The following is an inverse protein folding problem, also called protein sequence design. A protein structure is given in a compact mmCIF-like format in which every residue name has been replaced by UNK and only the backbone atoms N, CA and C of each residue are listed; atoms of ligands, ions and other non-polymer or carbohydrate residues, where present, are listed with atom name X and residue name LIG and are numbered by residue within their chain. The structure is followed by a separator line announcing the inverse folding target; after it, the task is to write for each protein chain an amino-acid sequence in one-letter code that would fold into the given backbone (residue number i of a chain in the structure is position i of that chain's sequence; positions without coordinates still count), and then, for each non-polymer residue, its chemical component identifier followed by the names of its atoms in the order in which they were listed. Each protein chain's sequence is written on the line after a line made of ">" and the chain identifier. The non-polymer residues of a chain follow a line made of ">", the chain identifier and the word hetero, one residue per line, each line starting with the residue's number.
data_IF_712924747878
#
_entry.id   IF_712924747878
#
_cell.length_a   1.000
_cell.length_b   1.000
_cell.length_c   1.000
_cell.angle_alpha   90.00
_cell.angle_beta   90.00
_cell.angle_gamma   90.00
#
_symmetry.space_group_name_H-M   'P 1'
#
loop_
_entity.id
_entity.type
_entity.pdbx_description
1 polymer ?
#
# COMPACT_ATOMS: atom_id res chain seq x y z
N UNK A 1 22.40 -7.96 -0.82
CA UNK A 1 21.23 -8.52 -0.43
C UNK A 1 19.81 -7.06 -0.90
N UNK A 2 19.17 -6.68 -1.90
CA UNK A 2 18.47 -6.14 -1.98
C UNK A 2 16.64 -5.94 -0.66
N UNK A 3 16.26 -4.65 -0.53
CA UNK A 3 14.92 -4.68 0.31
C UNK A 3 14.41 -5.67 -0.50
N UNK A 4 13.94 -6.03 -1.64
CA UNK A 4 12.89 -7.16 -1.95
C UNK A 4 13.71 -8.90 -1.58
N UNK A 5 14.83 -8.76 -1.66
CA UNK A 5 15.65 -10.02 -0.83
C UNK A 5 15.24 -10.55 0.15
N UNK A 6 15.36 -9.03 1.24
CA UNK A 6 15.71 -9.57 2.50
C UNK A 6 14.09 -9.33 3.22
N UNK A 7 12.96 -8.93 2.63
CA UNK A 7 11.19 -8.90 2.47
C UNK A 7 11.42 -10.76 2.12
N UNK A 8 11.11 -11.10 1.41
CA UNK A 8 11.12 -12.30 1.19
C UNK A 8 12.11 -13.60 1.80
N UNK A 9 13.04 -12.82 2.65
CA UNK A 9 13.65 -13.91 3.48
C UNK A 9 12.94 -14.14 5.04
N UNK A 10 12.46 -12.86 5.20
CA UNK A 10 12.11 -12.69 6.19
C UNK A 10 10.27 -13.04 7.07
N UNK A 11 9.71 -12.83 5.29
CA UNK A 11 8.16 -13.53 5.36
C UNK A 11 8.52 -14.84 5.72
N UNK A 12 9.90 -15.27 4.90
CA UNK A 12 9.87 -16.87 4.98
C UNK A 12 9.97 -17.52 6.36
N UNK A 13 10.27 -16.33 7.57
CA UNK A 13 10.68 -17.26 8.50
C UNK A 13 9.71 -16.61 9.62
N UNK A 14 8.73 -15.24 9.41
CA UNK A 14 8.05 -14.78 10.31
C UNK A 14 6.88 -14.22 9.42
N UNK A 15 6.59 -14.24 8.39
CA UNK A 15 5.61 -13.13 7.59
C UNK A 15 4.31 -13.78 8.46
N UNK A 16 3.79 -12.33 8.64
CA UNK A 16 2.42 -12.54 8.82
C UNK A 16 2.31 -12.80 10.69
N UNK A 17 3.10 -13.19 11.33
CA UNK A 17 3.13 -13.75 12.57
C UNK A 17 2.43 -13.05 14.03
N UNK A 18 2.80 -11.42 13.85
CA UNK A 18 2.36 -10.07 14.61
C UNK A 18 0.93 -9.87 13.62
N UNK A 19 0.15 -10.36 12.97
CA UNK A 19 -1.42 -10.09 12.28
C UNK A 19 -1.90 -10.04 13.49
N UNK A 20 -2.62 -8.55 13.93
CA UNK A 20 -3.59 -8.52 15.07
C UNK A 20 -5.20 -9.02 14.99
N UNK A 21 -5.29 -9.40 13.70
CA UNK A 21 -6.51 -10.33 13.57
C UNK A 21 -6.11 -11.85 12.76
N UNK A 22 -6.95 -12.63 12.39
CA UNK A 22 -6.80 -13.89 11.32
C UNK A 22 -6.41 -13.04 10.09
N UNK A 23 -6.29 -14.13 9.38
CA UNK A 23 -6.87 -13.53 8.01
C UNK A 23 -8.04 -13.38 7.34
N UNK A 24 -8.84 -14.48 7.96
CA UNK A 24 -9.99 -14.15 7.32
C UNK A 24 -10.56 -12.78 7.48
N UNK A 25 -10.35 -12.43 8.87
CA UNK A 25 -10.99 -10.71 9.29
C UNK A 25 -10.91 -9.88 8.15
N UNK A 26 -9.14 -9.85 7.83
CA UNK A 26 -9.08 -9.10 6.90
C UNK A 26 -9.74 -9.08 5.27
N UNK A 27 -9.55 -10.56 5.28
CA UNK A 27 -10.10 -10.58 4.02
C UNK A 27 -11.83 -10.40 3.72
N UNK A 28 -12.27 -10.50 4.56
CA UNK A 28 -13.56 -9.99 4.87
C UNK A 28 -13.88 -8.41 4.79
N UNK A 29 -12.63 -7.66 5.71
CA UNK A 29 -12.67 -5.88 5.41
C UNK A 29 -12.54 -5.70 3.99
N UNK A 30 -11.34 -6.38 3.01
CA UNK A 30 -11.19 -6.62 1.54
C UNK A 30 -12.35 -6.79 0.62
N UNK A 31 -13.43 -7.56 1.52
CA UNK A 31 -14.36 -7.89 0.66
C UNK A 31 -15.60 -6.39 0.39
N UNK A 32 -15.90 -5.77 1.54
CA UNK A 32 -16.50 -5.16 1.85
C UNK A 32 -16.19 -3.92 1.07
N UNK A 33 -14.65 -3.48 1.39
CA UNK A 33 -14.40 -2.18 0.52
C UNK A 33 -14.11 -2.46 -1.06
N UNK A 34 -13.94 -3.99 -1.52
CA UNK A 34 -14.51 -3.77 -2.91
C UNK A 34 -15.86 -3.82 -3.27
N UNK A 35 -16.67 -4.11 -2.44
CA UNK A 35 -18.24 -4.10 -2.77
C UNK A 35 -18.80 -2.81 -2.88
N UNK A 36 -17.42 -1.53 -2.16
CA UNK A 36 -17.86 -0.05 -1.71
C UNK A 36 -17.39 0.18 -3.22
N UNK A 37 -16.26 -0.04 -3.56
CA UNK A 37 -15.61 0.41 -4.98
C UNK A 37 -16.21 0.12 -5.79
N UNK A 38 -16.77 -0.86 -6.18
CA UNK A 38 -17.60 -1.22 -7.29
C UNK A 38 -18.89 -0.18 -7.83
N UNK A 39 -19.62 -0.14 -6.36
CA UNK A 39 -20.49 0.52 -6.38
C UNK A 39 -19.93 2.04 -6.67
N UNK A 40 -18.74 2.62 -6.61
CA UNK A 40 -18.18 3.87 -7.15
C UNK A 40 -17.66 4.16 -8.23
N UNK A 41 -17.90 2.86 -9.19
CA UNK A 41 -17.17 2.53 -9.81
C UNK A 41 -15.51 2.80 -10.13
N UNK A 42 -14.95 2.09 -9.21
CA UNK A 42 -12.93 2.83 -8.87
C UNK A 42 -12.70 1.03 -9.41
N UNK A 43 -11.54 1.12 -9.89
CA UNK A 43 -10.58 0.28 -10.39
C UNK A 43 -9.47 -0.05 -9.42
N UNK A 44 -9.28 0.94 -8.89
CA UNK A 44 -8.61 0.60 -7.17
C UNK A 44 -8.27 2.33 -6.36
N UNK A 45 -8.16 1.43 -5.06
CA UNK A 45 -8.26 2.60 -4.08
C UNK A 45 -6.92 2.77 -3.95
N UNK A 46 -6.44 3.99 -3.71
CA UNK A 46 -4.92 3.90 -2.71
C UNK A 46 -4.82 5.09 -1.83
N UNK A 47 -4.42 3.91 -0.53
CA UNK A 47 -4.45 4.00 0.82
C UNK A 47 -3.76 4.59 1.64
N UNK A 48 -3.78 5.69 1.86
CA UNK A 48 -2.42 6.67 2.26
C UNK A 48 -2.55 6.98 3.99
N UNK A 49 -4.09 6.90 4.55
CA UNK A 49 -4.31 7.41 6.13
C UNK A 49 -4.56 6.42 6.86
N UNK A 50 -3.50 6.35 7.73
CA UNK A 50 -2.43 5.33 8.81
C UNK A 50 -3.85 4.49 9.06
N UNK A 51 -4.26 5.37 10.09
CA UNK A 51 -6.15 4.54 10.43
C UNK A 51 -6.54 3.00 9.46
N UNK A 52 -6.55 3.64 8.62
CA UNK A 52 -7.36 2.73 7.37
C UNK A 52 -5.94 1.90 6.84
N UNK A 53 -5.27 1.91 6.26
CA UNK A 53 -4.19 0.98 5.99
C UNK A 53 -3.78 0.07 6.97
N UNK A 54 -3.84 0.70 8.61
CA UNK A 54 -3.74 -0.16 9.78
C UNK A 54 -4.85 -1.28 9.93
N UNK A 55 -6.38 -0.86 9.55
CA UNK A 55 -7.11 -1.47 9.28
C UNK A 55 -7.26 -2.89 8.29
N UNK A 56 -7.17 -2.00 7.50
CA UNK A 56 -6.95 -2.64 6.06
C UNK A 56 -6.18 -3.85 5.65
N UNK A 57 -4.72 -3.47 6.48
CA UNK A 57 -3.59 -4.76 6.44
C UNK A 57 -3.19 -5.21 7.27
N UNK A 58 -3.70 -4.60 8.71
CA UNK A 58 -2.56 -4.82 9.87
C UNK A 58 -1.01 -4.33 10.06
N UNK A 59 -1.05 -3.26 8.62
CA UNK A 59 0.23 -2.17 9.31
C UNK A 59 0.32 -1.71 10.10
N UNK A 60 1.24 -1.79 11.30
CA UNK A 60 1.55 -1.07 12.41
C UNK A 60 2.78 -0.56 12.99
N UNK A 61 2.50 0.67 12.65
CA UNK A 61 4.17 0.95 13.09
C UNK A 61 4.37 2.20 14.02
N UNK A 62 5.90 2.53 14.56
CA UNK A 62 5.92 3.80 15.51
C UNK A 62 6.58 5.25 14.07
N UNK A 63 6.89 4.94 12.73
CA UNK A 63 7.32 5.50 12.09
C UNK A 63 5.97 6.35 11.40
N UNK A 64 5.26 7.22 12.09
CA UNK A 64 4.32 7.98 11.64
C UNK A 64 3.91 8.71 10.66
N UNK A 65 5.39 9.12 10.45
CA UNK A 65 6.36 10.44 9.28
C UNK A 65 6.28 9.72 7.88
N UNK A 66 6.30 8.08 7.52
CA UNK A 66 6.67 7.55 6.40
C UNK A 66 6.17 7.20 5.51
N UNK A 67 5.95 8.00 4.65
CA UNK A 67 5.20 7.43 3.30
C UNK A 67 4.87 5.97 3.41
N UNK A 68 3.82 6.12 3.07
CA UNK A 68 3.34 4.56 2.84
C UNK A 68 1.69 4.35 1.95
N UNK A 69 1.62 3.69 0.82
CA UNK A 69 0.47 3.91 0.40
C UNK A 69 0.23 1.97 0.00
N UNK A 70 -1.35 1.30 0.09
CA UNK A 70 -1.43 0.47 0.18
C UNK A 70 -2.01 0.46 -1.44
N UNK A 71 -1.89 -0.04 -2.99
CA UNK A 71 -2.68 0.12 -3.61
C UNK A 71 -3.62 -1.52 -4.09
N UNK A 72 -5.12 -0.80 -3.80
CA UNK A 72 -5.89 -2.21 -3.49
C UNK A 72 -6.87 -1.88 -4.53
N UNK A 73 -6.61 -3.34 -5.34
CA UNK A 73 -7.29 -3.38 -6.99
C UNK A 73 -8.93 -4.04 -6.66
N UNK A 74 -9.50 -3.18 -7.46
CA UNK A 74 -10.69 -4.07 -7.66
C UNK A 74 -10.70 -5.54 -7.84
N UNK A 75 -10.05 -6.15 -8.09
CA UNK A 75 -9.91 -7.42 -8.10
C UNK A 75 -7.98 -7.65 -7.96
N UNK A 76 -8.11 -9.23 -7.00
CA UNK A 76 -6.09 -9.79 -7.29
C UNK A 76 -5.86 -9.39 -6.06
N UNK A 77 -4.09 -9.32 -5.80
CA UNK A 77 -3.29 -9.03 -4.83
C UNK A 77 -3.03 -7.52 -4.81
N UNK A 78 -2.92 -7.28 -3.64
CA UNK A 78 -3.08 -5.64 -2.72
C UNK A 78 -1.58 -5.45 -3.14
N UNK A 79 -1.00 -4.38 -3.54
CA UNK A 79 0.91 -3.91 -3.41
C UNK A 79 1.05 -3.02 -2.15
N UNK A 80 1.88 -2.82 -1.14
CA UNK A 80 2.17 -2.01 -0.18
C UNK A 80 3.44 -1.21 -0.63
N UNK A 81 3.46 -0.23 -1.11
CA UNK A 81 4.63 0.45 -0.81
C UNK A 81 4.82 1.11 0.50
N UNK A 82 6.28 1.62 0.95
CA UNK A 82 6.71 2.04 2.15
C UNK A 82 7.99 2.25 2.15
N UNK A 83 8.60 2.65 2.81
CA UNK A 83 10.47 2.89 3.34
C UNK A 83 10.88 2.25 3.35
N UNK A 84 12.46 1.78 3.28
CA UNK A 84 13.17 0.69 3.43
C UNK A 84 13.04 0.01 4.88
N UNK A 85 12.75 1.52 5.73
CA UNK A 85 13.16 0.81 7.22
C UNK A 85 12.04 0.27 7.91
N UNK A 86 10.80 0.53 7.11
CA UNK A 86 9.39 -0.12 7.34
C UNK A 86 9.35 -1.47 7.06
N UNK A 87 9.95 -1.85 6.16
CA UNK A 87 10.08 -3.57 5.87
C UNK A 87 9.66 -4.29 6.49
N UNK A 88 10.57 -4.67 7.78
CA UNK A 88 10.52 -5.28 8.63
C UNK A 88 8.60 -5.64 9.31
N UNK A 89 8.05 -4.22 9.59
CA UNK A 89 6.98 -4.27 10.36
C UNK A 89 6.05 -4.37 9.54
N UNK A 90 5.75 -4.06 8.10
CA UNK A 90 4.97 -4.75 7.21
C UNK A 90 5.01 -6.11 6.83
N UNK A 91 6.31 -6.73 7.04
CA UNK A 91 6.48 -8.40 6.79
C UNK A 91 5.92 -9.12 7.64
N UNK A 92 5.86 -8.89 9.27
CA UNK A 92 5.65 -9.28 10.13
C UNK A 92 4.03 -9.06 11.11
N UNK A 93 3.51 -7.77 10.30
CA UNK A 93 2.43 -7.49 10.55
C UNK A 93 1.13 -7.98 9.75
N UNK A 94 1.61 -7.41 8.53
CA UNK A 94 0.33 -7.15 7.22
C UNK A 94 0.30 -8.89 6.25
N UNK A 95 -0.68 -8.73 6.12
CA UNK A 95 -1.20 -10.03 5.41
C UNK A 95 -0.45 -9.58 3.53
N UNK A 96 -0.69 -8.69 3.37
CA UNK A 96 0.05 -8.00 2.20
C UNK A 96 1.41 -8.30 2.08
N UNK A 97 1.25 -9.70 0.84
CA UNK A 97 3.00 -10.11 -0.08
C UNK A 97 3.87 -9.47 -0.66
N UNK A 98 3.00 -8.15 -1.35
CA UNK A 98 4.23 -7.58 -2.09
C UNK A 98 4.01 -6.37 -1.43
N UNK A 99 5.15 -5.79 -1.18
CA UNK A 99 5.87 -4.73 -0.41
C UNK A 99 7.08 -4.18 -1.09
N UNK A 100 6.78 -3.46 -1.56
CA UNK A 100 7.92 -2.63 -2.28
C UNK A 100 8.98 -0.94 -1.64
N UNK A 101 9.56 -0.71 -2.05
CA UNK A 101 10.18 0.09 -1.65
C UNK A 101 10.39 1.66 -2.00
N UNK A 102 10.12 2.54 -1.40
CA UNK A 102 10.00 4.02 -1.96
C UNK A 102 11.18 4.54 -1.21
N UNK A 103 11.90 5.51 -1.90
CA UNK A 103 12.81 6.71 -1.31
C UNK A 103 12.57 6.89 -0.26
N UNK A 104 13.84 6.51 0.21
CA UNK A 104 13.64 7.68 2.27
C UNK A 104 13.49 9.21 2.08
N UNK A 105 15.01 9.52 1.78
CA UNK A 105 15.53 10.97 1.29
C UNK A 105 14.80 11.42 0.35
N UNK A 106 14.20 12.83 1.48
CA UNK A 106 12.75 13.62 1.24
C UNK A 106 11.39 13.18 0.46
N UNK A 107 11.51 11.62 0.20
CA UNK A 107 10.40 10.97 -0.07
C UNK A 107 10.60 11.28 -1.88
N UNK A 108 11.47 11.60 -2.54
CA UNK A 108 11.39 12.48 -4.02
C UNK A 108 11.36 11.30 -4.83
N UNK A 109 10.31 11.19 -5.93
CA UNK A 109 9.83 10.29 -6.61
C UNK A 109 9.24 8.85 -5.68
N UNK A 110 8.80 9.22 -4.78
CA UNK A 110 7.91 8.20 -3.80
C UNK A 110 6.55 8.18 -4.78
N UNK A 111 5.70 9.35 -5.14
CA UNK A 111 4.98 9.48 -6.18
C UNK A 111 5.00 9.02 -7.53
N UNK A 112 5.90 9.37 -8.20
CA UNK A 112 6.35 8.24 -9.50
C UNK A 112 6.47 7.52 -9.58
N UNK A 113 7.20 6.50 -8.55
CA UNK A 113 6.96 5.20 -8.25
C UNK A 113 5.97 4.17 -8.38
N UNK A 114 5.09 5.20 -7.68
CA UNK A 114 3.79 5.33 -7.57
C UNK A 114 3.23 4.61 -8.60
N UNK A 115 3.07 5.82 -9.53
CA UNK A 115 2.78 5.44 -10.42
C UNK A 115 3.10 4.48 -11.87
N UNK A 116 3.90 4.35 -11.54
CA UNK A 116 4.52 2.86 -12.06
C UNK A 116 3.99 1.42 -11.26
N UNK A 117 4.03 1.52 -9.95
CA UNK A 117 3.26 0.54 -9.62
C UNK A 117 1.73 0.40 -9.98
N UNK A 118 1.16 1.84 -9.95
CA UNK A 118 -0.23 1.39 -10.63
C UNK A 118 -0.41 0.97 -12.34
N UNK A 119 0.80 1.16 -13.25
CA UNK A 119 0.59 1.00 -14.37
C UNK A 119 1.15 -0.28 -14.48
N UNK A 120 2.05 -0.83 -13.83
CA UNK A 120 2.33 -2.43 -13.58
C UNK A 120 1.32 -3.53 -13.42
N UNK A 121 0.25 -2.83 -12.49
CA UNK A 121 -0.96 -3.90 -12.32
C UNK A 121 -2.01 -3.37 -13.56
N UNK A 122 -1.54 -2.80 -14.36
CA UNK A 122 -3.04 -2.46 -15.79
C UNK A 122 -3.94 -1.66 -15.21
N UNK A 123 -3.47 -0.74 -14.15
CA UNK A 123 -4.57 0.75 -14.03
C UNK A 123 -4.51 1.85 -13.77
N UNK A 124 -3.12 1.68 -14.93
CA UNK A 124 -2.89 3.34 -15.11
C UNK A 124 -3.35 4.47 -15.85
N UNK A 125 -4.85 3.81 -16.78
CA UNK A 125 -5.80 4.48 -17.06
C UNK A 125 -7.22 4.36 -16.47
N UNK A 126 -6.94 3.32 -15.14
CA UNK A 126 -8.57 3.18 -14.45
C UNK A 126 -8.75 4.50 -13.74
N UNK A 127 -9.67 4.31 -13.03
CA UNK A 127 -10.53 5.00 -12.04
C UNK A 127 -10.11 4.74 -10.51
N UNK A 128 -9.05 6.26 -10.09
CA UNK A 128 -8.06 5.69 -9.04
C UNK A 128 -9.16 6.65 -8.00
N UNK A 129 -9.71 5.72 -6.65
CA UNK A 129 -10.00 6.37 -5.64
C UNK A 129 -8.64 6.90 -4.98
N UNK A 130 -8.34 7.97 -4.24
CA UNK A 130 -7.86 8.42 -3.32
C UNK A 130 -8.38 9.75 -1.77
N UNK A 131 -7.35 9.14 -1.32
CA UNK A 131 -7.37 10.09 0.38
C UNK A 131 -7.42 11.19 0.47
N UNK A 132 -7.54 12.31 -0.48
CA UNK A 132 -7.35 13.67 -0.54
C UNK A 132 -7.76 14.46 0.66
N UNK A 133 -8.56 13.80 1.39
CA UNK A 133 -9.26 14.90 2.31
C UNK A 133 -9.02 14.61 3.87
N UNK A 134 -7.95 13.38 3.80
CA UNK A 134 -7.19 12.97 4.99
C UNK A 134 -5.48 13.30 5.04
N UNK A 135 -5.08 12.91 6.27
CA UNK A 135 -3.61 12.67 6.31
C UNK A 135 -3.20 11.99 5.81
N UNK A 136 -1.63 11.61 5.33
CA UNK A 136 -0.86 10.82 4.83
C UNK A 136 -0.69 10.57 3.01
N UNK A 137 -1.43 11.43 2.27
CA UNK A 137 -0.87 11.92 0.80
C UNK A 137 -0.32 13.52 1.31
N UNK A 138 0.80 13.54 0.53
CA UNK A 138 1.41 14.80 0.55
C UNK A 138 1.47 15.40 -0.46
N UNK A 139 1.26 16.38 -0.87
CA UNK A 139 0.54 16.96 -2.27
C UNK A 139 1.21 16.86 -3.15
N UNK A 140 2.91 16.95 -2.87
CA UNK A 140 3.87 16.38 -4.10
C UNK A 140 3.86 15.07 -4.52
N UNK A 141 3.47 14.23 -3.67
CA UNK A 141 3.26 13.36 -3.95
C UNK A 141 2.32 12.91 -4.59
N UNK A 142 1.01 13.05 -4.44
CA UNK A 142 -0.38 13.48 -5.30
C UNK A 142 -0.11 14.11 -6.52
N UNK A 143 0.52 15.19 -6.98
CA UNK A 143 1.30 15.93 -7.90
C UNK A 143 2.03 14.47 -8.90
N UNK A 144 3.07 14.07 -8.41
CA UNK A 144 3.70 13.25 -8.99
C UNK A 144 3.25 11.89 -9.69
N UNK A 145 2.09 11.51 -8.77
CA UNK A 145 1.23 10.32 -9.31
C UNK A 145 0.53 10.52 -10.74
N UNK A 146 -0.48 11.77 -10.40
CA UNK A 146 -0.48 12.33 -11.61
C UNK A 146 0.12 12.36 -12.97
N UNK A 147 1.35 13.17 -12.42
CA UNK A 147 1.96 13.52 -13.71
C UNK A 147 2.62 12.13 -14.52
N UNK A 148 2.68 10.98 -13.19
CA UNK A 148 3.26 9.57 -13.84
C UNK A 148 2.20 8.71 -14.55
N UNK A 149 0.91 8.77 -14.60
CA UNK A 149 -0.16 7.90 -14.95
C UNK A 149 -0.80 8.56 -16.29
N UNK A 150 -0.84 7.87 -17.01
CA UNK A 150 -0.76 8.44 -18.94
C UNK A 150 -2.62 8.66 -18.97
#
# INVERSE_FOLDING_TARGET
>A
MTPEQYAARLRARVGGTEMAFPREEYDARVAAVRDAMAKAGLDALLVTHRPDLCWLTGYTTFGVGNHACLVLPASGAPVLQTTAMEVPAATVCTWVEDVRVAPWVGQAGAGTDLARIVDSMGLGRGHLGLQGRLTGLLPFIDAQLREGLP
#
